data_IF_061176394587
#
_entry.id   IF_061176394587
#
_cell.length_a   1.000
_cell.length_b   1.000
_cell.length_c   1.000
_cell.angle_alpha   90.00
_cell.angle_beta   90.00
_cell.angle_gamma   90.00
#
_symmetry.space_group_name_H-M   'P 1'
#
loop_
_entity.id
_entity.type
_entity.pdbx_description
1 polymer ?
#
# COMPACT_ATOMS: atom_id res chain seq x y z
N UNK A 1 -19.47 19.42 35.97
CA UNK A 1 -20.02 18.31 34.77
C UNK A 1 -18.76 18.54 34.19
N UNK A 2 -17.84 17.45 33.92
CA UNK A 2 -16.50 16.75 33.29
C UNK A 2 -17.52 16.52 31.79
N UNK A 3 -17.17 16.59 30.69
CA UNK A 3 -17.93 15.70 29.34
C UNK A 3 -17.24 14.96 29.11
N UNK A 4 -17.66 13.31 29.14
CA UNK A 4 -16.91 12.53 28.59
C UNK A 4 -16.42 12.92 27.26
N UNK A 5 -15.23 12.88 26.47
CA UNK A 5 -14.81 13.34 25.30
C UNK A 5 -14.77 11.76 24.80
N UNK A 6 -15.08 11.61 23.89
CA UNK A 6 -15.11 9.92 23.53
C UNK A 6 -13.57 9.80 23.21
N UNK A 7 -12.54 9.08 23.14
CA UNK A 7 -11.11 9.20 22.72
C UNK A 7 -11.14 9.14 21.31
N UNK A 8 -10.20 9.67 20.41
CA UNK A 8 -10.51 10.10 19.18
C UNK A 8 -10.58 8.51 18.29
N UNK A 9 -11.18 8.00 17.12
CA UNK A 9 -11.00 6.84 16.75
C UNK A 9 -9.92 6.77 15.88
N UNK A 10 -9.76 5.43 16.55
CA UNK A 10 -8.22 5.07 16.20
C UNK A 10 -8.87 4.32 14.15
N UNK A 11 -8.21 4.83 13.81
CA UNK A 11 -8.39 4.41 11.94
C UNK A 11 -7.36 4.09 11.28
N UNK A 12 -7.44 2.56 10.38
CA UNK A 12 -6.36 1.59 10.52
C UNK A 12 -6.39 2.34 9.02
N UNK A 13 -5.36 2.35 8.23
CA UNK A 13 -4.83 3.46 7.10
C UNK A 13 -3.78 2.01 6.32
N UNK A 14 -4.22 2.24 4.73
CA UNK A 14 -3.09 1.38 4.09
C UNK A 14 -2.73 1.93 2.88
N UNK A 15 -1.16 2.07 2.83
CA UNK A 15 -0.52 2.47 1.13
C UNK A 15 -0.49 1.45 0.24
N UNK A 16 -0.80 1.32 -1.10
CA UNK A 16 -0.17 0.66 -1.36
C UNK A 16 0.51 1.17 -2.98
N UNK A 17 1.93 0.71 -3.02
CA UNK A 17 2.59 1.70 -4.27
C UNK A 17 3.21 0.44 -4.96
N UNK A 18 2.76 0.97 -6.66
CA UNK A 18 3.43 -0.31 -7.55
C UNK A 18 4.34 0.41 -8.12
N UNK A 19 5.48 0.14 -8.29
CA UNK A 19 6.68 0.55 -8.52
C UNK A 19 6.81 -1.23 -9.76
N UNK A 20 7.92 -0.38 -10.64
CA UNK A 20 8.61 -1.44 -12.22
C UNK A 20 9.30 -2.48 -11.02
N UNK A 21 9.76 -2.44 -10.38
CA UNK A 21 10.07 -3.74 -9.97
C UNK A 21 9.33 -4.19 -8.79
N UNK A 22 8.93 -3.70 -7.57
CA UNK A 22 8.39 -3.92 -6.50
C UNK A 22 7.14 -3.17 -6.53
N UNK A 23 5.85 -3.95 -5.92
CA UNK A 23 4.83 -2.97 -5.04
C UNK A 23 5.16 -3.33 -3.49
N UNK A 24 4.65 -2.67 -2.82
CA UNK A 24 5.03 -2.28 -1.38
C UNK A 24 3.43 -1.84 -0.71
N UNK A 25 3.09 -3.14 -0.01
CA UNK A 25 2.11 -2.38 0.94
C UNK A 25 2.33 -2.27 2.46
N UNK A 26 2.04 -0.70 2.49
CA UNK A 26 2.26 -0.28 4.08
C UNK A 26 0.73 -0.32 4.84
N UNK A 27 0.51 -1.43 5.70
CA UNK A 27 -1.14 -0.99 6.72
C UNK A 27 -0.24 -0.10 8.09
N UNK A 28 -0.80 1.11 8.57
CA UNK A 28 -0.73 1.74 9.56
C UNK A 28 -2.04 2.12 11.06
N UNK A 29 -1.54 2.15 12.07
CA UNK A 29 -2.47 3.10 12.56
C UNK A 29 -2.47 4.17 12.62
N UNK A 30 -3.87 4.74 12.87
CA UNK A 30 -3.54 6.29 12.46
C UNK A 30 -4.22 7.22 14.13
N UNK A 31 -3.99 7.99 14.71
CA UNK A 31 -4.88 8.85 15.36
C UNK A 31 -4.28 10.27 15.61
N UNK A 32 -5.81 11.06 15.38
CA UNK A 32 -5.30 13.06 15.29
C UNK A 32 -3.97 13.27 16.30
N UNK A 33 -3.29 13.84 15.99
CA UNK A 33 -2.05 14.20 16.88
C UNK A 33 -0.62 13.78 17.02
N UNK A 34 -0.75 11.88 16.41
CA UNK A 34 0.06 11.04 16.29
C UNK A 34 1.05 10.62 14.88
N UNK A 35 1.74 10.50 15.22
CA UNK A 35 2.56 9.80 13.86
C UNK A 35 1.49 8.76 13.24
N UNK A 36 1.91 7.93 12.54
CA UNK A 36 1.07 6.98 11.99
C UNK A 36 2.08 5.44 12.63
N UNK A 37 1.50 4.57 13.14
CA UNK A 37 2.22 3.46 13.95
C UNK A 37 2.20 2.17 12.83
N UNK A 38 3.23 1.82 11.87
CA UNK A 38 3.15 0.56 11.79
C UNK A 38 2.30 -0.51 12.07
N UNK A 39 1.70 -1.16 11.55
CA UNK A 39 0.93 -2.57 11.77
C UNK A 39 1.45 -3.26 11.02
N UNK A 40 1.48 -3.68 9.32
CA UNK A 40 1.71 -4.40 8.67
C UNK A 40 2.66 -3.96 7.32
N UNK A 41 3.71 -4.42 6.58
CA UNK A 41 4.39 -4.53 5.80
C UNK A 41 4.59 -5.46 4.88
N UNK A 42 4.11 -5.42 3.61
CA UNK A 42 4.09 -6.70 2.74
C UNK A 42 5.05 -5.90 1.46
N UNK A 43 5.82 -6.50 0.89
CA UNK A 43 6.71 -6.25 -0.29
C UNK A 43 7.04 -7.60 -1.06
N UNK A 44 6.17 -7.51 -2.63
CA UNK A 44 6.66 -8.48 -3.36
C UNK A 44 6.71 -7.86 -4.77
N UNK A 45 8.06 -8.89 -5.18
CA UNK A 45 8.52 -8.50 -6.86
C UNK A 45 7.30 -8.59 -7.54
N UNK A 46 7.19 -7.05 -8.63
CA UNK A 46 6.55 -7.04 -9.71
C UNK A 46 7.04 -7.04 -11.01
N UNK A 47 8.60 -6.76 -10.99
CA UNK A 47 9.36 -6.95 -12.05
C UNK A 47 8.61 -5.75 -13.41
N UNK A 48 7.88 -5.35 -13.36
CA UNK A 48 7.32 -4.72 -14.81
C UNK A 48 8.06 -3.88 -15.50
N UNK A 49 9.05 -3.33 -15.19
CA UNK A 49 9.99 -3.25 -16.28
C UNK A 49 10.41 -3.95 -17.14
N UNK A 50 10.87 -5.27 -16.56
CA UNK A 50 11.22 -6.52 -17.57
C UNK A 50 9.97 -6.64 -18.40
N UNK A 51 8.82 -6.07 -18.15
CA UNK A 51 7.15 -6.93 -18.60
C UNK A 51 6.73 -5.41 -19.96
N UNK A 52 7.78 -4.63 -19.79
CA UNK A 52 7.13 -2.92 -20.68
C UNK A 52 8.01 -3.90 -22.17
N UNK A 53 6.67 -3.55 -23.31
CA UNK A 53 7.45 -3.80 -24.24
C UNK A 53 7.83 -2.40 -25.40
N UNK A 54 8.04 -2.38 -26.47
CA UNK A 54 8.40 -1.02 -26.90
C UNK A 54 7.67 0.13 -27.07
N UNK A 55 5.86 -0.07 -27.06
CA UNK A 55 5.07 0.82 -27.71
C UNK A 55 4.62 1.17 -25.61
N UNK A 56 5.08 1.30 -25.10
CA UNK A 56 4.77 1.30 -23.23
C UNK A 56 3.88 0.61 -22.36
N UNK A 57 3.63 -0.29 -23.65
CA UNK A 57 2.77 -1.78 -22.93
C UNK A 57 3.03 -2.66 -22.10
N UNK A 58 2.62 -3.29 -20.86
CA UNK A 58 3.21 -4.34 -20.22
C UNK A 58 2.61 -5.22 -20.94
N UNK A 59 2.99 -6.55 -20.58
CA UNK A 59 3.15 -7.69 -21.02
C UNK A 59 1.58 -8.14 -20.46
N UNK A 60 1.16 -9.59 -20.66
CA UNK A 60 0.00 -9.81 -19.82
C UNK A 60 0.48 -10.79 -18.69
N UNK A 61 1.75 -11.10 -18.79
CA UNK A 61 2.55 -11.82 -17.79
C UNK A 61 2.98 -10.68 -16.93
N UNK A 62 3.23 -9.40 -17.03
CA UNK A 62 3.54 -8.55 -16.10
C UNK A 62 2.22 -7.98 -15.66
N UNK A 63 1.04 -7.64 -16.27
CA UNK A 63 -0.66 -7.69 -15.57
C UNK A 63 -1.01 -8.70 -14.77
N UNK A 64 -0.46 -9.69 -14.85
CA UNK A 64 -1.34 -11.29 -13.79
C UNK A 64 -0.13 -10.73 -12.63
N UNK A 65 1.17 -10.60 -12.95
CA UNK A 65 1.64 -10.82 -11.63
C UNK A 65 1.35 -9.46 -10.70
N UNK A 66 0.89 -8.24 -11.60
CA UNK A 66 0.44 -7.50 -10.93
C UNK A 66 -0.62 -7.05 -9.81
N UNK A 67 -1.69 -8.15 -10.48
CA UNK A 67 -3.72 -8.37 -10.14
C UNK A 67 -3.78 -9.36 -9.94
N UNK A 68 -2.92 -10.41 -9.67
CA UNK A 68 -3.09 -11.69 -9.08
C UNK A 68 -2.59 -11.56 -7.63
N UNK A 69 -3.13 -11.57 -6.64
CA UNK A 69 -2.79 -12.16 -4.88
C UNK A 69 -2.63 -13.51 -4.95
#
# INVERSE_FOLDING_TARGET
>A
MIRHENPPARVKLAVLDIGSNSAQLQGVDVFPGAPPLPAHAVKEPTLLAEELHHDGALSETGIERATIA
#
